data_IF_940639804419
#
_entry.id   IF_940639804419
#
_cell.length_a   1.000
_cell.length_b   1.000
_cell.length_c   1.000
_cell.angle_alpha   90.00
_cell.angle_beta   90.00
_cell.angle_gamma   90.00
#
_symmetry.space_group_name_H-M   'P 1'
#
loop_
_entity.id
_entity.type
_entity.pdbx_description
1 polymer ?
#
# COMPACT_ATOMS: atom_id res chain seq x y z
N UNK A 1 -43.72 4.57 7.11
CA UNK A 1 -43.50 5.24 6.10
C UNK A 1 -42.33 4.66 5.33
N UNK A 2 -42.11 4.32 4.19
CA UNK A 2 -40.91 3.49 3.35
C UNK A 2 -40.32 4.37 2.12
N UNK A 3 -39.20 4.61 2.69
CA UNK A 3 -38.41 5.23 1.44
C UNK A 3 -37.48 4.44 1.08
N UNK A 4 -38.27 4.01 -0.24
CA UNK A 4 -37.31 2.97 -1.39
C UNK A 4 -36.41 3.96 -2.21
N UNK A 5 -34.92 3.66 -1.59
CA UNK A 5 -33.72 4.13 -2.84
C UNK A 5 -33.76 3.20 -4.17
N UNK A 6 -34.52 4.17 -5.19
CA UNK A 6 -33.88 4.24 -6.68
C UNK A 6 -32.85 3.86 -7.20
N UNK A 7 -32.78 3.04 -7.64
CA UNK A 7 -31.35 2.68 -8.48
C UNK A 7 -31.42 3.62 -9.98
N UNK A 8 -30.65 4.49 -10.58
CA UNK A 8 -31.16 4.85 -12.06
C UNK A 8 -29.85 4.89 -12.94
N UNK A 9 -29.77 4.29 -13.70
CA UNK A 9 -28.24 4.14 -15.15
C UNK A 9 -27.22 4.42 -14.39
N UNK A 10 -26.91 3.12 -15.26
CA UNK A 10 -26.41 2.36 -16.85
C UNK A 10 -25.16 3.07 -17.30
N UNK A 11 -23.99 2.99 -17.20
CA UNK A 11 -22.74 3.62 -18.40
C UNK A 11 -22.76 1.98 -18.68
N UNK A 12 -23.23 2.19 -20.30
CA UNK A 12 -22.43 1.56 -21.39
C UNK A 12 -21.38 0.18 -21.22
N UNK A 13 -22.05 -1.27 -21.07
CA UNK A 13 -21.33 -2.25 -21.20
C UNK A 13 -22.31 -2.76 -22.71
N UNK A 14 -21.76 -2.08 -23.97
CA UNK A 14 -22.10 -2.61 -25.31
C UNK A 14 -20.99 -2.51 -26.50
N UNK A 15 -19.97 -3.54 -26.79
CA UNK A 15 -19.93 -4.31 -28.08
C UNK A 15 -18.46 -4.80 -28.12
N UNK A 16 -18.64 -5.85 -27.88
CA UNK A 16 -17.73 -7.12 -28.48
C UNK A 16 -18.35 -8.43 -29.07
N UNK A 17 -19.70 -8.08 -29.63
CA UNK A 17 -19.77 -9.27 -30.73
C UNK A 17 -18.42 -9.56 -31.27
N UNK A 18 -18.43 -11.17 -30.43
CA UNK A 18 -17.30 -12.02 -31.38
C UNK A 18 -17.21 -12.40 -32.96
N UNK A 19 -16.11 -11.96 -33.27
CA UNK A 19 -16.07 -12.61 -34.90
C UNK A 19 -15.21 -14.08 -34.51
N UNK A 20 -15.95 -15.39 -34.88
CA UNK A 20 -15.52 -16.69 -35.04
C UNK A 20 -14.10 -16.43 -35.99
N UNK A 21 -13.20 -16.46 -35.97
CA UNK A 21 -11.47 -17.22 -36.07
C UNK A 21 -10.76 -16.19 -36.05
N UNK A 22 -10.65 -14.90 -35.00
CA UNK A 22 -9.33 -14.05 -34.64
C UNK A 22 -9.35 -14.62 -33.29
N UNK A 23 -7.63 -15.46 -33.54
CA UNK A 23 -6.83 -15.46 -31.79
C UNK A 23 -6.61 -14.40 -31.39
N UNK A 24 -6.90 -14.26 -30.20
CA UNK A 24 -6.47 -12.87 -29.69
C UNK A 24 -5.16 -13.49 -28.97
N UNK A 25 -3.74 -13.02 -30.28
CA UNK A 25 -2.57 -12.89 -30.26
C UNK A 25 -2.16 -11.63 -29.39
N UNK A 26 -2.63 -11.88 -27.88
CA UNK A 26 -2.09 -11.17 -26.59
C UNK A 26 -1.05 -12.22 -25.72
N UNK A 27 -0.40 -11.69 -25.89
CA UNK A 27 0.63 -12.51 -24.52
C UNK A 27 0.21 -13.20 -23.49
N UNK A 28 -0.91 -14.14 -23.20
CA UNK A 28 -1.27 -14.42 -21.79
C UNK A 28 -0.40 -15.55 -21.66
N UNK A 29 1.06 -15.47 -20.59
CA UNK A 29 1.98 -16.29 -20.78
C UNK A 29 1.17 -16.89 -19.13
N UNK A 30 0.99 -17.72 -19.09
CA UNK A 30 0.64 -19.01 -17.87
C UNK A 30 1.64 -18.63 -17.00
N UNK A 31 1.02 -18.65 -15.36
CA UNK A 31 1.43 -18.24 -14.36
C UNK A 31 2.89 -19.00 -13.79
N UNK A 32 3.63 -20.15 -14.84
CA UNK A 32 4.71 -21.19 -14.23
C UNK A 32 5.87 -20.34 -14.04
N UNK A 33 6.09 -19.14 -14.35
CA UNK A 33 8.05 -18.67 -14.65
C UNK A 33 8.03 -17.57 -13.71
N UNK A 34 6.71 -16.96 -13.46
CA UNK A 34 7.01 -15.59 -12.11
C UNK A 34 7.14 -15.98 -10.72
N UNK A 35 6.87 -17.14 -10.18
CA UNK A 35 7.25 -17.75 -8.95
C UNK A 35 8.96 -17.60 -8.30
N UNK A 36 8.84 -15.93 -7.37
CA UNK A 36 10.24 -16.00 -6.78
C UNK A 36 11.08 -14.85 -7.15
N UNK A 37 10.40 -13.98 -8.26
CA UNK A 37 10.67 -12.67 -7.93
C UNK A 37 10.49 -11.89 -7.78
N UNK A 38 11.33 -10.90 -6.83
CA UNK A 38 11.07 -10.23 -5.68
C UNK A 38 11.46 -8.42 -6.82
N UNK A 39 10.26 -7.94 -7.06
CA UNK A 39 10.76 -6.59 -7.32
C UNK A 39 11.26 -5.79 -6.72
N UNK A 40 12.28 -5.05 -7.25
CA UNK A 40 12.87 -3.78 -6.86
C UNK A 40 11.93 -2.59 -5.34
N UNK A 41 12.65 -2.79 -4.05
CA UNK A 41 12.02 -2.18 -2.94
C UNK A 41 11.35 -2.73 -2.24
N UNK A 42 10.92 -4.84 -2.52
CA UNK A 42 9.94 -5.22 -2.02
C UNK A 42 10.60 -5.10 -0.67
N UNK A 43 9.66 -5.24 0.55
CA UNK A 43 10.28 -5.20 1.69
C UNK A 43 10.78 -6.37 2.06
N UNK A 44 11.91 -6.03 3.74
CA UNK A 44 12.24 -7.39 3.88
C UNK A 44 11.47 -8.44 4.91
N UNK A 45 11.84 -9.43 4.73
CA UNK A 45 11.07 -10.60 5.44
C UNK A 45 9.91 -10.73 5.21
N UNK A 46 9.65 -9.90 3.87
CA UNK A 46 7.87 -10.51 3.23
C UNK A 46 8.35 -11.56 1.88
N UNK A 47 8.28 -12.83 1.95
CA UNK A 47 8.21 -13.87 0.64
C UNK A 47 7.96 -13.49 -0.36
N UNK A 48 8.64 -13.78 -1.53
CA UNK A 48 8.39 -13.23 -3.28
C UNK A 48 6.91 -13.49 -3.08
N UNK A 49 6.06 -12.38 -4.02
CA UNK A 49 4.70 -12.34 -4.69
C UNK A 49 4.66 -13.69 -5.28
N UNK A 50 3.16 -14.27 -4.61
CA UNK A 50 2.19 -15.36 -5.55
C UNK A 50 3.15 -16.38 -5.47
N UNK A 51 4.15 -16.40 -3.81
CA UNK A 51 5.03 -17.70 -3.35
C UNK A 51 3.91 -18.55 -2.31
N UNK A 52 4.41 -19.60 -1.99
CA UNK A 52 3.92 -20.49 -0.60
C UNK A 52 3.36 -19.55 0.55
N UNK A 53 2.60 -19.20 1.12
CA UNK A 53 2.45 -18.87 2.40
C UNK A 53 3.22 -16.84 2.36
N UNK A 54 3.51 -16.55 1.12
CA UNK A 54 3.84 -15.06 0.72
C UNK A 54 3.05 -13.99 1.60
N UNK A 55 0.93 -14.43 1.48
CA UNK A 55 0.09 -14.03 2.24
C UNK A 55 0.23 -13.41 3.63
N UNK A 56 0.47 -14.71 4.34
CA UNK A 56 0.88 -14.93 5.82
C UNK A 56 2.26 -13.50 6.42
N UNK A 57 3.01 -13.31 5.35
CA UNK A 57 4.29 -12.35 5.86
C UNK A 57 3.95 -11.29 5.62
N UNK A 58 3.30 -10.75 4.60
CA UNK A 58 2.70 -9.67 4.16
C UNK A 58 1.52 -9.18 5.34
N UNK A 59 0.53 -10.09 5.42
CA UNK A 59 0.06 -9.52 6.80
C UNK A 59 0.85 -9.12 7.68
N UNK A 60 1.75 -9.78 8.11
CA UNK A 60 2.38 -9.42 9.66
C UNK A 60 3.52 -8.06 9.29
N UNK A 61 3.99 -7.81 7.97
CA UNK A 61 4.13 -7.03 7.85
C UNK A 61 3.52 -5.77 7.57
N UNK A 62 2.12 -5.83 7.30
CA UNK A 62 1.30 -4.99 6.59
C UNK A 62 1.05 -4.43 8.23
N UNK A 63 0.68 -5.20 9.31
CA UNK A 63 0.32 -5.23 11.24
C UNK A 63 1.51 -4.61 11.36
N UNK A 64 2.97 -4.24 11.15
CA UNK A 64 4.10 -3.73 11.32
C UNK A 64 4.04 -2.45 11.28
N UNK A 65 3.24 -2.05 10.20
CA UNK A 65 2.90 -0.72 9.87
C UNK A 65 1.80 0.01 10.13
N UNK A 66 1.23 -0.81 10.82
CA UNK A 66 0.17 0.05 11.50
C UNK A 66 -0.26 0.13 12.89
N UNK A 67 -0.94 0.61 13.81
CA UNK A 67 -1.61 0.77 14.59
C UNK A 67 -1.90 -0.89 15.57
N UNK A 68 -1.23 -0.58 16.98
CA UNK A 68 -1.15 -2.20 17.29
C UNK A 68 -2.47 -2.83 17.79
N UNK A 69 -3.69 -1.86 17.83
CA UNK A 69 -4.96 -2.56 17.72
C UNK A 69 -5.37 -3.18 16.71
N UNK A 70 -4.77 -2.42 15.35
CA UNK A 70 -5.54 -4.15 14.00
C UNK A 70 -4.89 -5.51 14.41
N UNK A 71 -4.38 -5.57 15.02
CA UNK A 71 -4.18 -7.09 15.30
C UNK A 71 -5.15 -7.77 15.76
N UNK A 72 -6.43 -7.13 16.64
CA UNK A 72 -7.30 -7.76 17.15
C UNK A 72 -8.66 -7.34 16.04
N UNK A 73 -8.68 -7.20 15.31
CA UNK A 73 -9.35 -7.24 13.45
C UNK A 73 -9.43 -8.34 12.96
N UNK A 74 -10.20 -9.15 13.21
CA UNK A 74 -10.33 -10.80 12.43
C UNK A 74 -10.45 -10.25 10.86
N UNK A 75 -10.81 -9.65 10.26
CA UNK A 75 -11.53 -9.12 9.22
C UNK A 75 -9.92 -9.08 8.41
N UNK A 76 -9.33 -8.37 9.35
CA UNK A 76 -7.57 -7.82 8.51
C UNK A 76 -6.68 -8.82 8.44
N UNK A 77 -6.86 -9.83 9.28
CA UNK A 77 -6.53 -11.19 9.08
C UNK A 77 -6.63 -11.65 8.35
N UNK A 78 -8.23 -11.93 8.14
CA UNK A 78 -8.45 -13.09 6.99
C UNK A 78 -8.68 -12.47 5.75
N UNK A 79 -8.75 -10.93 5.48
CA UNK A 79 -8.50 -10.69 3.92
C UNK A 79 -7.46 -9.03 4.18
N UNK A 80 -6.11 -10.25 3.70
CA UNK A 80 -5.09 -9.02 3.70
C UNK A 80 -4.77 -7.73 2.68
N UNK A 81 -5.74 -8.05 1.29
CA UNK A 81 -6.01 -6.54 0.76
C UNK A 81 -6.52 -5.43 1.03
N UNK A 82 -7.58 -5.50 2.16
CA UNK A 82 -8.28 -4.96 3.22
C UNK A 82 -6.79 -4.38 3.99
N UNK A 83 -6.66 -5.28 4.81
CA UNK A 83 -5.17 -4.71 5.55
C UNK A 83 -4.19 -3.86 4.84
N UNK A 84 -4.21 -4.19 3.86
CA UNK A 84 -3.47 -3.33 2.67
C UNK A 84 -3.85 -1.91 2.41
N UNK A 85 -5.16 -1.55 2.16
CA UNK A 85 -5.79 -0.59 1.97
C UNK A 85 -5.55 0.50 3.18
N UNK A 86 -6.05 0.04 4.33
CA UNK A 86 -5.73 0.31 5.81
C UNK A 86 -4.04 1.19 5.93
N UNK A 87 -2.87 -0.05 6.02
CA UNK A 87 -1.59 0.66 5.77
C UNK A 87 -0.91 1.91 4.71
N UNK A 88 -1.54 1.54 3.62
CA UNK A 88 -1.50 2.68 2.76
C UNK A 88 -2.03 4.05 3.56
N UNK A 89 -3.20 3.90 3.66
CA UNK A 89 -3.82 5.08 4.30
C UNK A 89 -3.16 5.33 5.33
N UNK A 90 -2.94 4.79 6.34
CA UNK A 90 -2.09 5.35 7.79
C UNK A 90 -0.67 5.49 7.33
N UNK A 91 0.04 4.63 6.63
CA UNK A 91 1.04 5.65 6.05
C UNK A 91 0.92 6.85 5.74
N UNK A 92 0.08 6.78 4.56
CA UNK A 92 0.15 8.19 3.84
C UNK A 92 0.03 9.65 5.00
N UNK A 93 -1.40 8.77 6.14
CA UNK A 93 -1.03 9.90 7.03
C UNK A 93 0.14 10.59 7.86
N UNK A 94 0.77 9.25 8.21
CA UNK A 94 2.08 9.73 8.49
C UNK A 94 3.01 11.00 7.94
N UNK A 95 3.17 9.91 6.42
CA UNK A 95 3.84 11.37 5.83
C UNK A 95 3.61 12.42 5.84
N UNK A 96 2.02 12.90 6.17
CA UNK A 96 1.51 14.01 5.72
C UNK A 96 1.77 14.88 6.99
N UNK A 97 2.10 13.89 7.98
CA UNK A 97 1.92 14.50 9.59
C UNK A 97 3.72 15.23 9.28
N UNK A 98 4.56 14.24 9.11
CA UNK A 98 5.90 14.56 9.21
C UNK A 98 6.14 15.80 8.19
N UNK A 99 5.83 15.94 6.92
CA UNK A 99 5.28 17.19 6.38
C UNK A 99 5.12 18.52 6.71
N UNK A 100 3.60 18.43 7.79
CA UNK A 100 3.28 19.54 8.12
C UNK A 100 4.30 19.61 9.76
N UNK A 101 4.76 18.79 10.08
CA UNK A 101 5.48 18.97 11.50
C UNK A 101 6.81 19.94 10.76
N UNK A 102 7.57 19.58 9.81
CA UNK A 102 8.68 20.43 9.26
C UNK A 102 8.54 21.87 8.98
N UNK A 103 7.41 21.65 8.94
CA UNK A 103 6.63 23.40 8.43
C UNK A 103 6.72 24.11 9.71
N UNK A 104 5.50 23.27 10.43
CA UNK A 104 5.34 24.09 11.69
C UNK A 104 6.08 23.82 12.71
N UNK A 105 7.01 23.20 13.07
CA UNK A 105 7.76 23.00 14.16
C UNK A 105 8.14 24.12 15.02
N UNK A 106 9.06 24.80 14.02
CA UNK A 106 9.75 26.51 14.74
C UNK A 106 8.67 27.56 15.23
N UNK A 107 7.46 27.64 14.52
CA UNK A 107 6.05 27.96 15.01
C UNK A 107 5.66 27.38 15.89
N UNK A 108 5.36 26.64 16.65
CA UNK A 108 4.64 25.64 17.21
C UNK A 108 5.65 25.52 18.88
N UNK A 109 6.94 25.18 18.64
CA UNK A 109 7.90 24.68 19.60
C UNK A 109 8.80 25.80 19.80
N UNK A 110 9.15 26.41 18.85
CA UNK A 110 10.36 27.74 19.48
C UNK A 110 9.70 28.72 20.38
N UNK A 111 8.78 28.61 20.99
CA UNK A 111 8.61 29.59 22.49
C UNK A 111 8.80 28.93 23.69
N UNK A 112 8.89 27.35 23.26
CA UNK A 112 8.94 26.27 24.12
C UNK A 112 10.44 25.48 24.68
N UNK A 113 11.10 25.65 23.70
CA UNK A 113 12.27 25.19 24.08
C UNK A 113 13.77 26.31 23.16
N UNK A 114 14.93 25.59 23.41
CA UNK A 114 15.77 26.53 22.81
C UNK A 114 16.58 25.43 21.49
N UNK A 115 17.00 26.23 20.66
CA UNK A 115 17.46 26.56 18.90
C UNK A 115 18.15 25.12 19.07
N UNK A 116 19.06 24.52 19.55
CA UNK A 116 19.85 22.80 19.74
C UNK A 116 18.24 22.16 19.60
N UNK A 117 17.69 21.89 20.75
CA UNK A 117 16.68 20.81 20.40
C UNK A 117 15.16 21.48 19.41
N UNK A 118 15.41 22.45 19.20
CA UNK A 118 14.65 22.68 17.82
C UNK A 118 15.15 22.00 16.25
N UNK A 119 16.53 22.43 16.48
CA UNK A 119 17.04 21.45 15.11
C UNK A 119 17.00 20.27 15.35
N UNK A 120 17.74 19.33 16.50
CA UNK A 120 17.37 18.18 16.86
C UNK A 120 15.99 17.44 15.99
N UNK A 121 14.92 18.27 16.77
CA UNK A 121 13.25 17.84 16.47
C UNK A 121 13.25 17.69 14.93
N UNK A 122 14.00 18.59 14.04
CA UNK A 122 13.78 19.30 12.66
C UNK A 122 14.88 17.80 11.98
N UNK A 123 15.65 17.62 12.26
CA UNK A 123 16.80 16.37 11.96
C UNK A 123 15.81 15.26 12.41
N UNK A 124 15.04 15.23 13.35
CA UNK A 124 14.12 13.76 13.85
C UNK A 124 13.30 13.52 12.86
N UNK A 125 12.24 14.88 12.47
CA UNK A 125 11.40 14.82 11.25
C UNK A 125 11.91 14.65 9.75
N UNK A 126 13.41 14.69 9.44
CA UNK A 126 13.25 14.26 8.26
C UNK A 126 13.95 13.53 8.15
N UNK A 127 14.54 12.76 9.35
CA UNK A 127 14.59 11.01 9.25
C UNK A 127 13.54 10.25 8.91
N UNK A 128 12.63 10.74 9.75
CA UNK A 128 11.23 9.78 9.65
C UNK A 128 10.59 10.43 8.33
N UNK A 129 10.60 11.19 7.57
CA UNK A 129 10.40 11.35 6.79
C UNK A 129 10.80 10.48 5.45
N UNK A 130 12.06 10.35 5.45
CA UNK A 130 12.74 9.43 4.74
C UNK A 130 12.33 8.12 5.08
N UNK A 131 12.42 7.45 6.05
CA UNK A 131 11.73 5.93 6.72
C UNK A 131 10.61 5.92 6.22
N UNK A 132 9.66 6.85 6.55
CA UNK A 132 8.04 6.78 6.11
C UNK A 132 7.92 6.72 4.53
N UNK A 133 8.57 7.31 3.68
CA UNK A 133 8.76 7.30 1.95
C UNK A 133 9.28 6.28 1.36
N UNK A 134 10.15 5.46 2.69
CA UNK A 134 10.45 4.23 1.76
C UNK A 134 9.57 3.23 2.34
N UNK A 135 8.77 3.20 3.26
CA UNK A 135 8.07 2.17 3.81
C UNK A 135 6.94 2.11 2.95
N UNK A 136 6.41 3.73 2.63
CA UNK A 136 4.85 3.93 1.61
C UNK A 136 5.15 3.16 -0.08
N UNK A 137 6.27 3.45 -0.61
CA UNK A 137 6.86 2.22 -1.51
C UNK A 137 6.46 0.89 -0.89
N UNK A 138 7.14 0.05 -0.37
CA UNK A 138 7.02 -0.75 0.40
C UNK A 138 5.69 -1.62 -0.06
N UNK A 139 4.55 -0.74 1.23
CA UNK A 139 3.47 -0.91 1.51
C UNK A 139 2.65 -0.84 0.39
N UNK A 140 2.88 -0.11 -0.97
CA UNK A 140 2.47 0.20 -2.19
C UNK A 140 2.45 -1.03 -2.76
N UNK A 141 3.69 -1.53 -3.22
CA UNK A 141 4.24 -2.83 -3.76
C UNK A 141 3.44 -4.00 -3.37
N UNK A 142 3.11 -4.22 -2.31
CA UNK A 142 2.45 -5.14 -1.29
C UNK A 142 0.92 -5.36 -1.77
N UNK A 143 0.40 -3.86 -1.39
CA UNK A 143 -1.12 -3.85 -2.37
C UNK A 143 -1.07 -3.97 -3.69
N UNK A 144 -0.39 -3.67 -4.60
CA UNK A 144 -0.42 -4.32 -5.66
C UNK A 144 -0.37 -5.82 -6.21
N UNK A 145 0.86 -6.22 -5.40
CA UNK A 145 0.72 -7.88 -5.20
C UNK A 145 -0.59 -8.37 -4.69
N UNK A 146 -1.13 -8.04 -3.73
CA UNK A 146 -2.02 -8.17 -3.03
C UNK A 146 -3.56 -8.35 -4.06
N UNK A 147 -3.19 -7.08 -5.03
CA UNK A 147 -4.55 -7.05 -5.93
C UNK A 147 -4.35 -7.77 -7.37
N UNK A 148 -3.60 -8.92 -7.07
CA UNK A 148 -3.15 -9.68 -8.40
C UNK A 148 -2.00 -8.98 -9.57
N UNK A 149 -1.29 -8.13 -8.92
CA UNK A 149 -0.48 -7.62 -10.04
C UNK A 149 0.71 -8.62 -10.21
N UNK A 150 1.38 -8.94 -11.68
CA UNK A 150 2.25 -9.96 -11.96
C UNK A 150 3.36 -8.77 -12.22
N UNK A 151 4.78 -8.90 -11.34
CA UNK A 151 5.23 -7.99 -11.65
C UNK A 151 6.92 -8.88 -12.41
N UNK A 152 6.92 -7.99 -13.75
CA UNK A 152 8.21 -8.56 -14.37
C UNK A 152 9.19 -8.14 -14.62
N UNK A 153 10.50 -9.30 -14.50
CA UNK A 153 11.79 -8.47 -14.32
C UNK A 153 12.10 -7.53 -15.68
N UNK A 154 12.09 -6.44 -15.65
CA UNK A 154 12.44 -5.42 -16.44
C UNK A 154 14.04 -5.63 -17.16
N UNK A 155 14.68 -6.53 -18.29
CA UNK A 155 15.88 -6.36 -18.57
C UNK A 155 16.20 -4.96 -19.08
#
# INVERSE_FOLDING_TARGET
>A
MAVGWSSSHAHGFGRYAGEPGRRPQGRTRFPGEVTGYVPPGWPEGVRPPHTDGWEDTAAAFLLDCCPAEYRGYAVLRRHPVILARFAVAHVESQVQACRDGIGGVRASLGPFVGPEALEAALAAWHEQAELLRRRRREVGLVEEALRGQVFVRKL
#
